data_IF_924654463127
#
_entry.id   IF_924654463127
#
_cell.length_a   1.000
_cell.length_b   1.000
_cell.length_c   1.000
_cell.angle_alpha   90.00
_cell.angle_beta   90.00
_cell.angle_gamma   90.00
#
_symmetry.space_group_name_H-M   'P 1'
#
loop_
_entity.id
_entity.type
_entity.pdbx_description
1 polymer ?
#
# COMPACT_ATOMS: atom_id res chain seq x y z
N UNK A 1 -0.56 -34.82 -30.05
CA UNK A 1 -0.57 -35.55 -28.39
C UNK A 1 -1.96 -35.15 -27.97
N UNK A 2 -1.72 -36.51 -27.56
CA UNK A 2 -3.42 -36.38 -26.89
C UNK A 2 -3.25 -36.66 -25.62
N UNK A 3 -3.14 -35.89 -23.99
CA UNK A 3 -3.04 -35.90 -23.09
C UNK A 3 -4.02 -37.27 -22.74
N UNK A 4 -3.44 -38.20 -22.02
CA UNK A 4 -3.97 -39.17 -20.89
C UNK A 4 -5.19 -38.32 -20.25
N UNK A 5 -5.95 -38.76 -20.32
CA UNK A 5 -7.02 -38.59 -18.96
C UNK A 5 -6.68 -38.43 -17.33
N UNK A 6 -6.20 -37.92 -16.62
CA UNK A 6 -6.25 -37.50 -15.36
C UNK A 6 -7.35 -38.26 -14.85
N UNK A 7 -6.87 -39.81 -14.11
CA UNK A 7 -8.18 -40.36 -13.78
C UNK A 7 -7.77 -39.79 -12.26
N UNK A 8 -7.85 -38.72 -11.62
CA UNK A 8 -8.63 -38.19 -10.60
C UNK A 8 -10.05 -37.44 -10.32
N UNK A 9 -10.57 -38.41 -9.44
CA UNK A 9 -11.89 -37.88 -9.41
C UNK A 9 -11.86 -36.30 -8.66
N UNK A 10 -12.37 -35.31 -9.15
CA UNK A 10 -12.93 -33.90 -8.47
C UNK A 10 -13.26 -34.38 -7.18
N UNK A 11 -12.45 -34.46 -5.97
CA UNK A 11 -12.44 -34.21 -5.05
C UNK A 11 -13.42 -32.95 -4.75
N UNK A 12 -14.62 -32.90 -4.66
CA UNK A 12 -15.48 -31.43 -4.50
C UNK A 12 -14.52 -31.32 -2.62
N UNK A 13 -13.74 -30.16 -3.08
CA UNK A 13 -13.04 -29.81 -1.82
C UNK A 13 -13.82 -29.23 -0.68
N UNK A 14 -13.89 -29.52 0.34
CA UNK A 14 -15.23 -28.77 1.57
C UNK A 14 -15.30 -27.21 1.32
N UNK A 15 -16.17 -26.48 1.51
CA UNK A 15 -15.78 -25.16 1.74
C UNK A 15 -14.80 -24.55 2.52
N UNK A 16 -14.64 -24.89 3.67
CA UNK A 16 -13.69 -24.74 4.53
C UNK A 16 -12.01 -25.28 3.68
N UNK A 17 -11.98 -26.18 3.25
CA UNK A 17 -10.36 -26.37 2.31
C UNK A 17 -10.67 -25.34 0.85
N UNK A 18 -12.12 -24.56 0.24
CA UNK A 18 -11.47 -24.11 -0.82
C UNK A 18 -11.57 -22.55 -0.28
N UNK A 19 -11.89 -22.46 1.19
CA UNK A 19 -11.52 -21.03 2.02
C UNK A 19 -10.27 -21.12 2.23
N UNK A 20 -9.76 -22.10 2.71
CA UNK A 20 -8.47 -22.32 3.43
C UNK A 20 -7.41 -21.69 1.97
N UNK A 21 -7.58 -22.59 1.14
CA UNK A 21 -6.66 -22.31 -0.31
C UNK A 21 -6.53 -20.91 -0.53
N UNK A 22 -8.12 -20.11 -0.71
CA UNK A 22 -8.46 -18.71 -1.16
C UNK A 22 -7.53 -17.95 -0.03
N UNK A 23 -7.91 -18.35 0.73
CA UNK A 23 -7.27 -17.32 2.13
C UNK A 23 -5.52 -17.11 1.88
N UNK A 24 -5.16 -18.29 1.68
CA UNK A 24 -3.48 -18.51 1.74
C UNK A 24 -3.05 -18.01 0.25
N UNK A 25 -3.53 -17.94 -0.62
CA UNK A 25 -3.39 -16.92 -1.66
C UNK A 25 -3.50 -15.77 -1.90
N UNK A 26 -4.38 -15.18 -0.50
CA UNK A 26 -4.49 -13.68 -0.82
C UNK A 26 -3.65 -13.72 0.53
N UNK A 27 -3.34 -13.85 1.08
CA UNK A 27 -2.23 -13.38 2.49
C UNK A 27 -0.73 -13.16 1.88
N UNK A 28 -0.51 -13.34 0.91
CA UNK A 28 0.94 -13.31 0.53
C UNK A 28 0.76 -11.59 -0.02
N UNK A 29 -0.29 -10.85 0.01
CA UNK A 29 -0.52 -9.77 -0.41
C UNK A 29 -0.96 -8.61 0.87
N UNK A 30 -2.15 -9.57 1.63
CA UNK A 30 -3.02 -9.05 2.56
C UNK A 30 -2.66 -9.01 4.11
N UNK A 31 -1.55 -9.59 4.18
CA UNK A 31 -0.80 -9.84 5.75
C UNK A 31 -0.53 -8.64 5.91
N UNK A 32 0.14 -7.64 4.68
CA UNK A 32 0.93 -6.68 5.20
C UNK A 32 -0.01 -5.17 6.22
N UNK A 33 -1.49 -5.63 5.99
CA UNK A 33 -2.31 -4.29 6.81
C UNK A 33 -2.58 -4.76 7.73
N UNK A 34 -1.76 -5.83 8.42
CA UNK A 34 -2.28 -6.51 10.22
C UNK A 34 -3.31 -7.30 10.17
N UNK A 35 -3.32 -7.76 11.40
CA UNK A 35 -4.35 -8.76 11.59
C UNK A 35 -5.67 -8.55 11.80
N UNK A 36 -5.94 -7.39 11.00
CA UNK A 36 -7.44 -7.58 11.20
C UNK A 36 -7.95 -6.89 9.78
N UNK A 37 -8.51 -7.52 9.10
CA UNK A 37 -8.69 -7.11 7.76
C UNK A 37 -10.13 -6.83 7.16
N UNK A 38 -10.48 -6.37 6.14
CA UNK A 38 -11.88 -6.61 5.98
C UNK A 38 -12.15 -7.53 4.79
N UNK A 39 -13.07 -8.12 5.08
CA UNK A 39 -13.59 -9.46 4.40
C UNK A 39 -14.79 -8.63 3.45
N UNK A 40 -15.01 -8.58 2.03
CA UNK A 40 -16.28 -8.47 1.07
C UNK A 40 -17.37 -9.64 1.26
N UNK A 41 -18.18 -10.05 1.80
CA UNK A 41 -18.95 -11.16 0.82
C UNK A 41 -19.64 -10.72 -0.29
N UNK A 42 -19.79 -11.46 -1.75
CA UNK A 42 -20.75 -11.13 -2.78
C UNK A 42 -21.92 -11.79 -2.47
N UNK A 43 -23.27 -11.21 -2.51
CA UNK A 43 -24.24 -11.57 -2.61
C UNK A 43 -25.14 -11.31 -4.14
N UNK A 44 -25.96 -11.75 -4.60
CA UNK A 44 -27.00 -11.75 -5.91
C UNK A 44 -28.42 -12.26 -5.06
N UNK A 45 -29.29 -11.42 -5.60
CA UNK A 45 -30.55 -11.57 -5.45
C UNK A 45 -31.26 -11.38 -6.78
N UNK A 46 -32.49 -11.85 -7.02
CA UNK A 46 -33.50 -11.96 -8.15
C UNK A 46 -34.47 -10.22 -7.61
N UNK A 47 -34.56 -9.73 -6.68
CA UNK A 47 -34.80 -8.34 -6.43
C UNK A 47 -35.07 -7.47 -5.60
N UNK A 48 -35.00 -6.37 -5.51
CA UNK A 48 -34.98 -5.49 -4.05
C UNK A 48 -35.52 -6.25 -3.25
N UNK A 49 -36.45 -6.80 -2.99
CA UNK A 49 -37.34 -6.98 -1.86
C UNK A 49 -36.74 -8.25 -1.10
N UNK A 50 -36.02 -9.14 -1.62
CA UNK A 50 -35.58 -10.16 -0.90
C UNK A 50 -33.96 -9.69 -0.43
N UNK A 51 -33.33 -8.86 -1.31
CA UNK A 51 -32.20 -8.22 -1.01
C UNK A 51 -31.95 -6.91 0.26
N UNK A 52 -33.23 -6.62 0.22
CA UNK A 52 -33.60 -5.68 1.83
C UNK A 52 -33.73 -6.00 2.81
N UNK A 53 -34.74 -7.26 2.80
CA UNK A 53 -34.85 -8.01 3.74
C UNK A 53 -33.70 -8.76 4.40
N UNK A 54 -32.62 -9.46 3.54
CA UNK A 54 -31.55 -10.09 3.68
C UNK A 54 -30.47 -8.85 4.35
N UNK A 55 -30.77 -7.72 4.26
CA UNK A 55 -30.17 -6.52 4.23
C UNK A 55 -30.00 -5.83 6.03
N UNK A 56 -31.21 -5.94 6.70
CA UNK A 56 -31.44 -6.19 8.09
C UNK A 56 -31.05 -7.04 8.69
N UNK A 57 -31.43 -7.95 8.46
CA UNK A 57 -30.39 -9.11 8.94
C UNK A 57 -28.68 -8.99 8.78
N UNK A 58 -28.17 -8.83 7.97
CA UNK A 58 -26.78 -8.70 7.96
C UNK A 58 -26.35 -7.58 8.22
N UNK A 59 -27.42 -6.64 8.99
CA UNK A 59 -26.42 -4.91 9.51
C UNK A 59 -26.85 -5.62 11.14
N UNK A 60 -27.40 -6.37 11.07
CA UNK A 60 -27.81 -6.85 12.82
C UNK A 60 -26.50 -7.58 13.30
N UNK A 61 -26.36 -8.61 12.31
CA UNK A 61 -25.37 -9.28 12.35
C UNK A 61 -23.82 -8.63 12.74
N UNK A 62 -24.32 -7.53 12.32
CA UNK A 62 -22.20 -6.68 12.14
C UNK A 62 -21.69 -6.04 10.87
N UNK A 63 -22.48 -6.81 9.77
CA UNK A 63 -21.72 -6.06 8.17
C UNK A 63 -22.32 -5.04 8.33
N UNK A 64 -21.34 -4.22 7.47
CA UNK A 64 -21.30 -3.16 6.69
C UNK A 64 -22.00 -3.31 5.12
N UNK A 65 -23.31 -2.60 4.87
CA UNK A 65 -23.59 -3.45 3.51
C UNK A 65 -23.06 -2.22 2.73
N UNK A 66 -22.73 -2.39 1.07
CA UNK A 66 -22.79 -1.69 0.02
C UNK A 66 -23.47 -2.31 -1.42
N UNK A 67 -24.09 -1.24 -1.52
CA UNK A 67 -24.45 -1.51 -3.20
C UNK A 67 -23.72 -1.98 -4.36
N UNK A 68 -23.50 -2.80 -5.02
CA UNK A 68 -23.11 -2.92 -6.36
C UNK A 68 -23.51 -2.19 -7.36
N UNK A 69 -22.77 -0.90 -8.53
CA UNK A 69 -23.26 -0.60 -9.21
C UNK A 69 -23.35 -1.37 -10.27
N UNK A 70 -23.00 -2.70 -10.53
CA UNK A 70 -23.09 -3.93 -11.48
C UNK A 70 -24.72 -4.91 -11.46
N UNK A 71 -25.78 -3.47 -12.05
CA UNK A 71 -27.08 -3.98 -12.59
C UNK A 71 -27.21 -4.67 -14.07
N UNK A 72 -26.83 -5.93 -13.88
CA UNK A 72 -27.29 -7.15 -14.90
C UNK A 72 -28.73 -7.69 -14.99
N UNK A 73 -29.64 -7.10 -15.75
CA UNK A 73 -30.89 -7.07 -16.28
C UNK A 73 -31.73 -6.61 -14.69
N UNK A 74 -32.17 -7.66 -14.05
CA UNK A 74 -33.14 -7.23 -13.09
C UNK A 74 -32.42 -7.87 -11.75
N UNK A 75 -31.14 -8.58 -12.01
CA UNK A 75 -30.71 -9.24 -10.64
C UNK A 75 -30.22 -7.67 -9.86
N UNK A 76 -29.58 -8.29 -8.50
CA UNK A 76 -29.68 -6.82 -7.45
C UNK A 76 -28.23 -7.68 -7.12
N UNK A 77 -27.24 -6.39 -7.02
CA UNK A 77 -26.14 -7.25 -6.10
C UNK A 77 -25.47 -5.87 -4.97
N UNK A 78 -25.22 -6.87 -4.07
CA UNK A 78 -25.02 -6.58 -2.73
C UNK A 78 -23.52 -7.16 -2.17
N UNK A 79 -22.42 -6.05 -1.61
CA UNK A 79 -21.24 -6.83 -0.78
C UNK A 79 -21.51 -6.40 0.70
N UNK A 80 -21.44 -7.36 1.40
CA UNK A 80 -21.02 -7.14 2.86
C UNK A 80 -20.06 -7.40 3.37
N UNK A 81 -19.93 -6.66 4.19
CA UNK A 81 -18.42 -6.43 4.53
C UNK A 81 -17.92 -6.36 6.23
N UNK A 82 -17.01 -7.19 6.77
CA UNK A 82 -16.91 -7.30 8.36
C UNK A 82 -15.43 -6.70 8.12
N UNK A 83 -14.81 -6.63 9.18
CA UNK A 83 -13.26 -6.48 9.31
C UNK A 83 -13.70 -7.84 10.72
N UNK A 84 -12.40 -8.69 10.19
CA UNK A 84 -12.20 -9.75 11.45
C UNK A 84 -10.42 -9.86 11.26
N UNK A 85 -9.89 -11.17 12.03
CA UNK A 85 -8.85 -11.52 11.71
C UNK A 85 -9.04 -13.01 11.12
N UNK A 86 -9.01 -13.18 9.68
CA UNK A 86 -9.76 -14.11 9.15
C UNK A 86 -8.54 -15.30 9.08
N UNK A 87 -9.30 -15.96 9.38
CA UNK A 87 -9.28 -17.55 9.43
C UNK A 87 -10.09 -18.27 8.24
N UNK A 88 -9.40 -19.33 7.87
CA UNK A 88 -10.52 -20.18 6.96
C UNK A 88 -11.66 -20.62 8.07
N UNK A 89 -11.61 -20.95 9.14
CA UNK A 89 -12.70 -21.29 10.17
C UNK A 89 -13.78 -19.92 9.87
N UNK A 90 -13.11 -18.84 10.69
CA UNK A 90 -14.29 -17.90 10.33
C UNK A 90 -14.69 -16.97 9.16
N UNK A 91 -14.54 -17.48 8.17
CA UNK A 91 -14.53 -17.31 7.10
C UNK A 91 -15.82 -17.74 6.57
N UNK A 92 -15.66 -18.82 6.50
CA UNK A 92 -16.55 -20.42 6.88
C UNK A 92 -18.00 -19.66 7.60
N UNK A 93 -17.64 -19.65 8.87
CA UNK A 93 -18.42 -19.62 9.85
C UNK A 93 -19.28 -18.62 9.03
N UNK A 94 -18.92 -16.97 8.95
CA UNK A 94 -19.51 -16.13 8.57
C UNK A 94 -20.07 -16.41 6.94
N UNK A 95 -19.81 -17.16 6.14
CA UNK A 95 -20.31 -17.63 4.68
C UNK A 95 -21.74 -18.13 5.19
N UNK A 96 -21.78 -19.60 6.13
CA UNK A 96 -22.82 -20.18 6.17
C UNK A 96 -23.56 -19.24 7.13
N UNK A 97 -23.90 -18.36 7.73
CA UNK A 97 -24.16 -17.54 8.62
C UNK A 97 -25.14 -16.75 7.53
N UNK A 98 -24.26 -16.16 6.73
CA UNK A 98 -25.26 -15.04 5.67
C UNK A 98 -25.99 -16.35 4.23
N UNK A 99 -25.54 -17.43 4.47
CA UNK A 99 -26.27 -18.35 3.77
C UNK A 99 -27.21 -18.09 4.40
N UNK A 100 -27.88 -19.08 5.47
CA UNK A 100 -28.83 -18.76 6.68
C UNK A 100 -29.94 -17.34 6.42
N UNK A 101 -29.17 -16.59 6.20
CA UNK A 101 -30.43 -15.13 5.96
C UNK A 101 -30.78 -15.39 4.53
N UNK A 102 -30.36 -16.04 3.33
CA UNK A 102 -31.21 -16.11 2.23
C UNK A 102 -32.33 -17.10 2.26
N UNK A 103 -31.86 -18.32 3.17
CA UNK A 103 -32.89 -19.29 2.94
C UNK A 103 -34.33 -18.52 3.52
N UNK A 104 -34.05 -17.67 4.36
CA UNK A 104 -34.97 -17.52 5.52
C UNK A 104 -35.75 -16.14 4.61
N UNK A 105 -35.11 -15.59 3.52
CA UNK A 105 -35.65 -14.07 2.76
C UNK A 105 -36.24 -14.80 1.86
N UNK A 106 -35.94 -16.07 1.17
CA UNK A 106 -36.47 -16.78 -0.04
C UNK A 106 -38.08 -17.89 0.60
N UNK A 107 -37.72 -18.46 1.85
CA UNK A 107 -38.76 -18.39 2.26
C UNK A 107 -40.10 -17.54 2.54
N UNK A 108 -39.97 -16.59 2.39
CA UNK A 108 -40.88 -15.35 2.68
C UNK A 108 -42.01 -15.47 1.09
N UNK A 109 -41.59 -15.89 -0.02
CA UNK A 109 -42.29 -15.37 -1.32
C UNK A 109 -42.41 -16.91 -1.75
N UNK A 110 -43.89 -17.18 -1.37
CA UNK A 110 -44.74 -18.71 -2.02
C UNK A 110 -43.87 -19.37 -3.39
N UNK A 111 -44.24 -20.53 -3.28
CA UNK A 111 -44.05 -21.85 -4.56
C UNK A 111 -44.09 -21.44 -5.81
N UNK A 112 -42.73 -21.34 -6.38
CA UNK A 112 -42.72 -20.64 -7.60
C UNK A 112 -41.04 -20.42 -7.92
N UNK A 113 -40.70 -20.94 -8.20
CA UNK A 113 -39.00 -20.59 -9.15
C UNK A 113 -39.06 -18.98 -9.64
N UNK A 114 -38.20 -17.92 -8.47
CA UNK A 114 -38.00 -16.94 -9.57
C UNK A 114 -37.49 -17.09 -10.95
N UNK A 115 -38.09 -15.81 -11.61
CA UNK A 115 -37.42 -16.35 -13.43
C UNK A 115 -36.12 -15.76 -13.51
N UNK A 116 -35.71 -15.00 -12.61
CA UNK A 116 -34.45 -14.60 -12.77
C UNK A 116 -33.32 -15.55 -11.68
N UNK A 117 -33.72 -16.81 -11.21
CA UNK A 117 -33.38 -17.84 -10.01
C UNK A 117 -32.81 -17.29 -8.53
N UNK A 118 -31.93 -18.48 -7.94
CA UNK A 118 -32.43 -18.34 -6.51
C UNK A 118 -31.14 -16.89 -6.11
N UNK A 119 -31.31 -16.60 -4.54
CA UNK A 119 -30.56 -15.74 -4.38
C UNK A 119 -29.26 -16.57 -3.66
N UNK A 120 -28.30 -15.69 -3.65
CA UNK A 120 -26.76 -16.85 -3.61
C UNK A 120 -25.87 -15.64 -2.91
N UNK A 121 -24.94 -16.03 -2.38
CA UNK A 121 -23.86 -15.56 -1.36
C UNK A 121 -22.57 -16.16 -2.27
N UNK A 122 -22.39 -15.15 -3.30
CA UNK A 122 -21.47 -15.88 -4.65
C UNK A 122 -19.95 -16.16 -4.29
N UNK A 123 -19.00 -15.98 -3.02
CA UNK A 123 -18.32 -15.73 -2.45
C UNK A 123 -17.68 -15.05 -1.37
N UNK A 124 -16.63 -14.57 -1.30
CA UNK A 124 -16.10 -13.43 -0.84
C UNK A 124 -14.34 -13.34 -1.60
N UNK A 125 -13.92 -11.70 -1.12
CA UNK A 125 -13.18 -11.42 -1.20
C UNK A 125 -12.24 -10.36 -0.35
N UNK A 126 -11.27 -10.26 -0.45
CA UNK A 126 -10.37 -8.70 0.08
C UNK A 126 -10.55 -7.34 -1.03
N UNK A 127 -10.98 -6.45 0.04
CA UNK A 127 -11.59 -5.18 -0.85
C UNK A 127 -10.49 -5.00 -2.02
N UNK A 128 -11.19 -3.86 -3.58
CA UNK A 128 -9.73 -3.65 -4.69
C UNK A 128 -9.07 -3.36 -3.75
N UNK A 129 -7.50 -3.27 -4.44
CA UNK A 129 -6.51 -2.45 -4.36
C UNK A 129 -6.77 -1.28 -4.60
N UNK A 130 -6.09 -0.04 -4.25
CA UNK A 130 -6.81 1.36 -4.30
C UNK A 130 -5.63 2.19 -5.35
N UNK A 131 -5.80 2.64 -6.35
CA UNK A 131 -5.51 3.24 -7.53
C UNK A 131 -5.00 4.69 -7.15
N UNK A 132 -4.08 5.37 -6.54
CA UNK A 132 -3.50 6.92 -6.18
C UNK A 132 -2.80 6.98 -7.00
N UNK A 133 -3.60 8.44 -8.32
CA UNK A 133 -3.38 8.65 -9.28
C UNK A 133 -3.77 10.31 -9.53
N UNK A 134 -2.12 11.22 -9.51
CA UNK A 134 -2.37 12.78 -9.78
C UNK A 134 -2.36 13.38 -11.13
N UNK A 135 -3.26 13.05 -12.07
CA UNK A 135 -3.53 13.95 -13.20
C UNK A 135 -2.97 15.51 -12.88
N UNK A 136 -2.13 15.87 -13.93
CA UNK A 136 -1.76 17.39 -14.42
C UNK A 136 -3.11 18.08 -14.85
N UNK A 137 -3.23 19.59 -14.31
CA UNK A 137 -4.63 20.37 -14.32
C UNK A 137 -4.73 20.90 -15.65
N UNK A 138 -4.48 19.92 -16.68
CA UNK A 138 -4.16 20.66 -18.06
C UNK A 138 -5.52 20.24 -19.16
N UNK A 139 -6.65 19.51 -19.07
CA UNK A 139 -7.86 19.90 -19.76
C UNK A 139 -9.00 19.43 -19.75
N UNK A 140 -9.29 19.21 -18.22
CA UNK A 140 -10.96 19.29 -17.64
C UNK A 140 -10.72 20.08 -16.54
N UNK A 141 -12.68 20.70 -16.57
CA UNK A 141 -12.88 21.90 -15.96
C UNK A 141 -12.49 21.95 -14.99
N UNK A 142 -11.66 22.99 -14.14
CA UNK A 142 -10.88 23.48 -13.12
C UNK A 142 -11.78 22.82 -11.74
N UNK A 143 -13.27 22.43 -12.12
CA UNK A 143 -14.05 20.95 -10.87
C UNK A 143 -13.98 19.96 -10.96
N UNK A 144 -13.26 19.76 -11.87
CA UNK A 144 -13.54 18.22 -12.14
C UNK A 144 -12.08 17.47 -11.89
N UNK A 145 -10.87 18.55 -12.30
CA UNK A 145 -9.65 18.97 -11.88
C UNK A 145 -9.36 18.23 -10.23
N UNK A 146 -9.99 19.41 -10.15
CA UNK A 146 -9.97 19.66 -8.38
C UNK A 146 -10.83 18.51 -7.23
N UNK A 147 -12.01 18.11 -8.22
CA UNK A 147 -12.57 16.68 -7.98
C UNK A 147 -11.98 15.68 -7.72
N UNK A 148 -11.02 15.42 -8.74
CA UNK A 148 -10.10 14.58 -9.24
C UNK A 148 -8.80 13.99 -8.04
N UNK A 149 -8.21 15.33 -7.90
CA UNK A 149 -7.12 15.61 -6.67
C UNK A 149 -7.67 15.03 -5.40
N UNK A 150 -8.89 15.61 -5.19
CA UNK A 150 -9.46 15.14 -3.78
C UNK A 150 -9.66 14.07 -3.92
N UNK A 151 -10.52 13.09 -4.49
CA UNK A 151 -10.20 11.33 -4.58
C UNK A 151 -9.13 10.98 -4.41
N UNK A 152 -7.75 11.11 -5.08
CA UNK A 152 -6.35 10.55 -4.87
C UNK A 152 -6.14 10.90 -3.12
N UNK A 153 -6.40 12.11 -2.81
CA UNK A 153 -5.92 12.57 -1.57
C UNK A 153 -6.57 11.60 -0.77
N UNK A 154 -7.77 11.21 -0.91
CA UNK A 154 -8.79 10.36 0.04
C UNK A 154 -8.18 8.87 0.54
N UNK A 155 -7.72 8.52 -1.22
CA UNK A 155 -7.15 7.46 -1.44
C UNK A 155 -5.97 7.22 -0.76
N UNK A 156 -5.11 7.85 -1.24
CA UNK A 156 -4.00 7.88 -0.20
C UNK A 156 -4.05 7.78 1.08
N UNK A 157 -4.61 8.68 1.34
CA UNK A 157 -5.15 8.30 3.08
C UNK A 157 -5.68 7.23 3.23
N UNK A 158 -6.58 6.38 3.31
CA UNK A 158 -7.51 5.26 3.33
C UNK A 158 -5.83 4.17 3.15
N UNK A 159 -5.17 4.22 2.01
CA UNK A 159 -4.05 3.24 1.62
C UNK A 159 -3.03 3.77 3.13
N UNK A 160 -2.41 4.99 3.44
CA UNK A 160 -1.65 5.89 4.09
C UNK A 160 -1.49 4.67 5.81
N UNK A 161 -2.92 5.53 6.28
CA UNK A 161 -3.58 4.86 7.67
C UNK A 161 -4.06 3.58 7.52
N UNK A 162 -3.36 2.18 6.38
CA UNK A 162 -3.87 0.90 6.57
C UNK A 162 -5.27 0.82 6.78
N UNK A 163 -5.57 1.32 6.13
CA UNK A 163 -7.19 0.66 5.70
C UNK A 163 -7.07 -0.01 4.50
N UNK A 164 -6.27 0.45 3.70
CA UNK A 164 -6.20 -0.41 2.01
C UNK A 164 -4.97 -0.43 1.19
N UNK A 165 -4.86 -1.56 0.42
CA UNK A 165 -3.36 -1.61 -0.11
C UNK A 165 -3.49 -0.63 -1.46
N UNK A 166 -2.04 -0.79 -1.85
CA UNK A 166 -2.09 0.52 -3.33
C UNK A 166 -2.56 -0.88 -4.54
N UNK A 167 -2.68 -0.10 -5.49
CA UNK A 167 -2.51 -0.66 -6.93
C UNK A 167 -1.20 -0.16 -7.58
N UNK A 168 -0.23 -0.99 -8.14
CA UNK A 168 0.90 -0.24 -8.79
C UNK A 168 0.14 -0.24 -10.57
N UNK A 169 -0.75 0.93 -11.13
CA UNK A 169 -0.73 1.40 -11.97
C UNK A 169 -0.05 0.72 -13.33
N UNK A 170 1.13 0.74 -12.81
CA UNK A 170 1.95 0.17 -13.60
C UNK A 170 1.86 -1.67 -14.08
N UNK A 171 1.59 -2.26 -14.16
CA UNK A 171 0.91 -3.13 -14.02
C UNK A 171 0.26 -2.91 -14.86
N UNK A 172 -0.49 -2.13 -14.83
CA UNK A 172 -1.83 -1.96 -15.85
C UNK A 172 -1.59 -1.85 -17.13
N UNK A 173 -2.44 -2.63 -18.19
CA UNK A 173 -2.04 -2.12 -19.51
C UNK A 173 -2.67 -1.13 -20.00
N UNK A 174 -3.08 -0.02 -19.55
CA UNK A 174 -3.36 0.67 -19.90
C UNK A 174 -2.41 2.06 -20.11
N UNK A 175 -1.80 2.22 -19.36
CA UNK A 175 -0.31 3.34 -19.49
C UNK A 175 0.57 3.05 -20.66
N UNK A 176 1.22 3.66 -21.31
CA UNK A 176 1.86 3.49 -22.16
C UNK A 176 3.58 3.26 -21.16
N UNK A 177 4.40 2.51 -21.37
CA UNK A 177 5.36 2.43 -20.91
C UNK A 177 6.82 1.99 -21.92
N UNK A 178 7.85 2.38 -21.91
CA UNK A 178 9.08 2.20 -22.98
C UNK A 178 8.99 0.35 -23.16
N UNK A 179 9.59 -0.26 -23.74
CA UNK A 179 9.61 -1.54 -23.71
C UNK A 179 10.19 -2.15 -23.12
N UNK A 180 11.50 -1.44 -22.56
CA UNK A 180 12.46 -2.14 -21.62
C UNK A 180 11.99 -1.98 -20.57
N UNK A 181 10.76 -1.32 -20.21
CA UNK A 181 10.74 -1.46 -18.72
C UNK A 181 9.31 -2.01 -18.37
N UNK A 182 8.44 -2.20 -19.68
CA UNK A 182 7.63 -3.10 -19.70
C UNK A 182 7.90 -4.93 -19.06
N UNK A 183 8.91 -5.11 -20.08
CA UNK A 183 9.97 -6.27 -19.84
C UNK A 183 9.67 -6.67 -17.97
N UNK A 184 10.96 -5.73 -17.61
CA UNK A 184 11.12 -5.35 -16.23
C UNK A 184 9.98 -5.85 -14.97
N UNK A 185 8.45 -5.16 -15.50
CA UNK A 185 7.48 -4.80 -14.67
C UNK A 185 6.41 -5.80 -14.43
N UNK A 186 6.21 -6.49 -15.82
CA UNK A 186 5.72 -7.80 -16.48
C UNK A 186 6.11 -8.96 -15.18
N UNK A 187 6.95 -8.87 -14.41
CA UNK A 187 7.90 -10.13 -13.71
C UNK A 187 7.15 -9.93 -12.57
N UNK A 188 6.43 -10.61 -11.74
CA UNK A 188 6.22 -11.27 -10.02
C UNK A 188 6.76 -10.28 -9.19
N UNK A 189 6.77 -9.54 -8.60
CA UNK A 189 7.30 -8.48 -7.22
C UNK A 189 7.98 -9.70 -6.63
N UNK A 190 9.69 -9.93 -7.13
CA UNK A 190 10.17 -10.35 -5.94
C UNK A 190 10.60 -9.96 -4.98
N UNK A 191 10.97 -10.49 -3.91
CA UNK A 191 11.33 -10.26 -2.31
C UNK A 191 12.92 -9.99 -2.56
N UNK A 192 13.37 -8.95 -1.89
CA UNK A 192 14.97 -8.72 -1.56
C UNK A 192 15.43 -9.56 -1.52
N UNK A 193 16.28 -10.48 -1.39
CA UNK A 193 16.89 -11.43 -1.09
C UNK A 193 17.95 -10.76 0.16
N UNK A 194 17.29 -10.78 1.44
CA UNK A 194 18.73 -10.33 2.36
C UNK A 194 19.01 -11.66 3.50
N UNK A 195 20.16 -12.06 3.31
CA UNK A 195 20.75 -12.61 3.64
C UNK A 195 21.30 -11.72 5.10
N UNK A 196 21.02 -12.23 6.43
CA UNK A 196 21.59 -10.72 7.17
C UNK A 196 23.10 -11.29 7.65
N UNK A 197 23.94 -12.65 7.46
CA UNK A 197 25.03 -12.54 7.63
C UNK A 197 25.97 -12.05 6.87
N UNK A 198 25.44 -12.60 5.60
CA UNK A 198 26.45 -11.72 4.02
C UNK A 198 26.51 -10.61 4.55
N UNK A 199 25.62 -9.53 4.30
CA UNK A 199 25.44 -8.08 4.21
C UNK A 199 26.05 -7.27 5.35
N UNK A 200 25.98 -7.96 6.41
CA UNK A 200 26.63 -8.32 7.86
C UNK A 200 28.30 -8.17 7.36
N UNK A 201 28.45 -9.50 6.90
CA UNK A 201 30.25 -9.94 6.08
C UNK A 201 30.51 -8.68 5.14
N UNK A 202 29.76 -8.28 4.61
CA UNK A 202 30.21 -7.39 3.30
C UNK A 202 30.68 -5.98 4.26
N UNK A 203 29.30 -5.79 5.30
CA UNK A 203 29.06 -4.48 5.74
C UNK A 203 31.03 -4.03 6.41
N UNK A 204 31.19 -4.98 7.22
CA UNK A 204 32.56 -5.23 7.69
C UNK A 204 33.74 -4.88 6.62
N UNK A 205 33.84 -5.29 5.76
CA UNK A 205 34.78 -5.23 4.34
C UNK A 205 34.57 -3.93 3.77
N UNK A 206 33.13 -3.30 3.91
CA UNK A 206 33.41 -2.01 2.97
C UNK A 206 32.78 -0.78 3.79
N UNK A 207 33.89 -0.91 4.95
CA UNK A 207 33.32 0.21 5.75
C UNK A 207 33.71 1.98 5.46
N UNK A 208 32.65 2.76 5.43
CA UNK A 208 32.82 3.82 4.54
C UNK A 208 34.43 4.89 5.29
N UNK A 209 35.39 5.18 4.92
CA UNK A 209 36.46 5.91 4.94
C UNK A 209 36.24 7.50 5.91
N UNK A 210 35.10 7.61 5.64
CA UNK A 210 34.40 8.73 6.35
C UNK A 210 32.77 9.14 6.47
N UNK A 211 32.53 8.47 7.36
CA UNK A 211 31.11 8.42 7.46
C UNK A 211 30.47 9.85 7.88
N UNK A 212 29.38 10.25 8.15
CA UNK A 212 28.62 11.36 7.80
C UNK A 212 27.46 11.16 8.97
N UNK A 213 27.38 12.04 9.91
CA UNK A 213 26.35 11.77 11.03
C UNK A 213 24.78 12.35 10.60
N UNK A 214 24.63 11.74 9.37
CA UNK A 214 23.55 11.53 8.82
C UNK A 214 22.48 10.55 8.09
N UNK A 215 21.21 10.31 8.46
CA UNK A 215 20.70 8.92 8.13
C UNK A 215 20.58 8.90 6.70
N UNK A 216 20.74 9.86 6.06
CA UNK A 216 21.15 9.45 4.39
C UNK A 216 22.22 8.98 3.93
N UNK A 217 23.20 9.73 4.64
CA UNK A 217 24.39 8.61 4.39
C UNK A 217 24.41 8.00 4.70
N UNK A 218 24.30 7.15 6.04
CA UNK A 218 23.95 5.54 6.22
C UNK A 218 23.07 4.70 5.22
N UNK A 219 21.90 5.23 4.58
CA UNK A 219 21.45 4.60 3.99
C UNK A 219 22.50 4.55 2.78
N UNK A 220 22.93 5.70 2.03
CA UNK A 220 23.49 5.85 0.71
C UNK A 220 24.80 4.45 0.91
N UNK A 221 25.45 4.31 2.55
CA UNK A 221 26.49 3.18 2.46
C UNK A 221 26.06 1.57 2.08
N UNK A 222 24.13 1.63 2.80
CA UNK A 222 23.54 0.28 2.95
C UNK A 222 23.40 0.21 1.53
N UNK A 223 23.05 1.71 0.48
CA UNK A 223 22.96 0.79 -0.70
C UNK A 223 23.86 0.16 -1.51
N UNK A 224 24.85 1.00 -1.47
CA UNK A 224 26.50 0.41 -1.46
C UNK A 224 27.16 -0.80 -1.43
N UNK A 225 26.06 -1.11 -0.58
CA UNK A 225 26.54 -3.07 0.10
C UNK A 225 25.79 -3.61 -0.77
N UNK A 226 24.85 -3.21 -1.83
CA UNK A 226 24.18 -4.24 -2.92
C UNK A 226 24.03 -3.60 -4.15
N UNK A 227 24.21 -2.66 -4.35
CA UNK A 227 24.12 -1.30 -5.35
C UNK A 227 25.02 -1.78 -6.81
N UNK A 228 25.97 -1.61 -6.66
CA UNK A 228 27.14 -2.82 -7.09
C UNK A 228 26.52 -4.00 -7.97
N UNK A 229 25.16 -4.50 -7.47
CA UNK A 229 24.59 -5.52 -8.34
C UNK A 229 23.82 -4.95 -9.28
N UNK A 230 22.77 -4.14 -9.54
CA UNK A 230 21.91 -3.36 -10.49
C UNK A 230 21.53 -2.19 -10.46
N UNK A 231 22.58 -0.94 -10.59
CA UNK A 231 22.60 -0.09 -10.73
C UNK A 231 23.53 1.11 -11.58
N UNK A 232 24.21 1.47 -12.65
CA UNK A 232 24.58 2.33 -12.80
C UNK A 232 24.93 3.87 -12.31
N UNK A 233 25.99 4.43 -12.59
CA UNK A 233 25.99 5.90 -11.94
C UNK A 233 25.00 7.08 -12.64
N UNK A 234 24.53 6.70 -14.19
CA UNK A 234 23.51 7.00 -14.85
C UNK A 234 22.05 6.78 -14.15
N UNK A 235 21.89 5.27 -13.30
CA UNK A 235 20.59 5.42 -12.64
C UNK A 235 20.84 6.50 -11.38
N UNK A 236 21.47 6.46 -10.70
CA UNK A 236 21.56 7.39 -9.79
C UNK A 236 21.59 8.98 -9.99
N UNK A 237 22.18 9.51 -11.32
CA UNK A 237 22.00 10.81 -11.67
C UNK A 237 20.62 11.10 -12.26
N UNK A 238 19.85 9.95 -12.99
CA UNK A 238 18.34 10.02 -13.23
C UNK A 238 17.59 9.77 -11.70
N UNK A 239 17.89 9.35 -10.91
CA UNK A 239 17.05 9.44 -9.61
C UNK A 239 16.88 10.70 -9.24
N UNK A 240 18.32 11.68 -9.09
CA UNK A 240 18.47 12.76 -8.23
C UNK A 240 17.14 13.78 -8.83
N UNK A 241 17.70 13.88 -10.30
CA UNK A 241 16.76 14.77 -11.19
C UNK A 241 15.22 14.60 -11.16
N UNK A 242 15.11 13.14 -11.15
CA UNK A 242 13.36 12.42 -11.22
C UNK A 242 12.79 13.25 -9.53
N UNK A 243 13.91 13.33 -8.62
CA UNK A 243 13.47 13.45 -7.67
C UNK A 243 12.78 15.02 -7.26
N UNK A 244 13.59 15.75 -7.88
CA UNK A 244 13.42 17.50 -7.98
C UNK A 244 12.27 17.77 -8.43
N UNK A 245 11.97 16.78 -9.53
CA UNK A 245 10.77 17.18 -10.90
C UNK A 245 9.87 16.53 -10.03
N UNK A 246 9.75 15.66 -9.32
CA UNK A 246 8.90 14.99 -8.46
C UNK A 246 8.40 15.81 -7.25
N UNK A 247 9.31 16.35 -6.32
CA UNK A 247 9.16 17.22 -5.63
C UNK A 247 8.31 18.51 -5.91
N UNK A 248 8.64 19.07 -7.59
CA UNK A 248 7.68 19.96 -7.84
C UNK A 248 6.29 19.89 -8.32
N UNK A 249 6.34 18.12 -8.39
CA UNK A 249 4.62 17.64 -8.83
C UNK A 249 3.88 17.27 -7.62
N UNK A 250 4.84 16.90 -6.23
CA UNK A 250 4.14 16.93 -4.62
C UNK A 250 4.01 18.20 -4.47
N UNK A 251 4.72 18.78 -4.90
CA UNK A 251 4.23 20.46 -4.18
C UNK A 251 3.08 20.66 -5.35
N UNK A 252 2.85 20.47 -6.07
CA UNK A 252 1.96 20.67 -6.98
C UNK A 252 0.47 19.81 -6.42
N UNK A 253 0.42 17.96 -5.58
CA UNK A 253 -0.48 17.84 -5.33
C UNK A 253 -0.68 18.50 -3.93
N UNK A 254 -0.13 19.27 -3.55
CA UNK A 254 -0.18 20.27 -2.37
C UNK A 254 -1.50 20.16 -1.75
N UNK A 255 -1.88 19.93 -0.26
CA UNK A 255 -3.16 19.67 -0.21
C UNK A 255 -3.59 18.12 0.14
N UNK A 256 -2.74 17.13 -0.16
CA UNK A 256 -2.73 15.46 0.08
C UNK A 256 -2.55 15.22 1.31
N UNK A 257 -3.21 15.19 2.27
CA UNK A 257 -3.16 14.67 3.65
C UNK A 257 -2.34 15.43 5.01
N UNK A 258 -2.55 16.99 4.08
CA UNK A 258 -2.40 18.28 5.53
C UNK A 258 -3.21 18.10 6.79
N UNK A 259 -3.12 18.93 7.61
CA UNK A 259 -4.02 18.76 8.85
C UNK A 259 -5.37 19.54 8.63
N UNK A 260 -5.26 19.82 7.47
CA UNK A 260 -6.97 20.82 7.25
C UNK A 260 -7.58 19.48 6.24
N UNK A 261 -6.94 18.84 5.22
CA UNK A 261 -7.34 17.16 5.27
C UNK A 261 -8.12 16.59 5.86
N UNK A 262 -7.33 16.14 6.93
CA UNK A 262 -7.08 15.14 8.05
C UNK A 262 -8.51 15.65 8.78
N UNK A 263 -8.83 16.67 9.10
CA UNK A 263 -9.43 16.98 10.30
C UNK A 263 -11.21 17.08 9.05
N UNK A 264 -10.50 17.76 8.22
CA UNK A 264 -11.99 17.57 6.99
C UNK A 264 -12.59 15.84 6.60
N UNK A 265 -11.74 15.13 7.02
CA UNK A 265 -11.69 13.52 6.49
C UNK A 265 -12.41 13.05 7.80
N UNK A 266 -12.68 13.65 8.81
CA UNK A 266 -12.66 12.65 10.24
C UNK A 266 -11.43 11.92 10.78
N UNK A 267 -10.30 11.67 10.35
CA UNK A 267 -9.05 11.22 10.66
C UNK A 267 -8.85 12.03 12.01
N UNK A 268 -8.40 10.65 12.91
CA UNK A 268 -7.48 10.69 14.22
C UNK A 268 -6.04 10.94 13.83
N UNK A 269 -5.20 11.61 13.34
CA UNK A 269 -4.02 12.09 12.63
C UNK A 269 -3.66 13.25 12.71
N UNK A 270 -3.01 14.00 13.02
CA UNK A 270 -2.53 15.05 12.65
C UNK A 270 -0.63 15.08 12.24
N UNK A 271 -0.17 15.59 10.82
CA UNK A 271 0.75 15.69 10.43
C UNK A 271 2.19 17.21 11.04
N UNK A 272 2.93 16.06 12.42
CA UNK A 272 3.79 17.33 13.54
C UNK A 272 4.99 17.18 12.30
N UNK A 273 5.31 16.75 11.50
CA UNK A 273 6.32 17.07 10.59
C UNK A 273 6.31 17.18 9.37
N UNK A 274 6.82 18.17 8.60
CA UNK A 274 6.98 18.31 6.89
C UNK A 274 8.53 18.49 6.72
N UNK A 275 9.53 17.36 6.61
CA UNK A 275 10.67 17.25 6.21
C UNK A 275 10.90 18.15 4.57
N UNK A 276 9.61 18.15 3.78
CA UNK A 276 9.39 18.64 2.44
C UNK A 276 9.33 20.01 2.67
N UNK A 277 9.30 20.61 3.35
CA UNK A 277 9.26 22.11 3.48
C UNK A 277 8.10 22.94 3.15
N UNK A 278 7.05 22.10 2.83
CA UNK A 278 5.93 22.89 1.71
C UNK A 278 4.82 24.18 2.35
N UNK A 279 5.22 24.38 3.30
CA UNK A 279 4.24 25.89 4.20
C UNK A 279 5.27 26.64 4.97
N UNK A 280 6.75 26.12 5.81
CA UNK A 280 7.28 27.02 6.83
C UNK A 280 9.08 26.30 6.80
N UNK A 281 9.54 27.66 6.17
CA UNK A 281 10.93 27.41 6.19
C UNK A 281 11.90 27.46 7.59
N UNK A 282 10.71 27.71 8.86
CA UNK A 282 10.97 27.98 10.13
C UNK A 282 11.19 26.61 10.80
N UNK A 283 10.45 25.52 10.74
CA UNK A 283 10.45 24.11 11.46
C UNK A 283 11.91 24.13 11.43
N UNK A 284 12.99 23.56 12.30
CA UNK A 284 13.92 22.99 12.09
C UNK A 284 13.49 21.08 11.17
N UNK A 285 14.80 21.88 9.86
CA UNK A 285 14.54 20.38 9.09
C UNK A 285 15.09 19.35 9.60
N UNK A 286 15.46 19.12 10.46
CA UNK A 286 15.95 17.92 10.92
C UNK A 286 15.81 17.78 12.01
N UNK A 287 15.92 16.55 12.46
CA UNK A 287 15.90 15.71 14.17
C UNK A 287 17.65 15.47 14.85
N UNK A 288 18.05 15.88 15.31
CA UNK A 288 19.04 14.86 16.21
C UNK A 288 18.63 14.00 16.91
N UNK A 289 19.55 12.62 16.69
CA UNK A 289 19.32 11.67 17.55
C UNK A 289 20.24 11.19 18.55
N UNK A 290 20.44 11.61 19.49
CA UNK A 290 21.69 11.86 20.92
C UNK A 290 22.61 10.46 20.66
N UNK A 291 21.88 9.39 20.81
CA UNK A 291 22.06 7.95 21.36
C UNK A 291 22.75 7.46 19.92
N UNK A 292 22.33 7.78 18.77
CA UNK A 292 23.25 7.16 17.64
C UNK A 292 24.20 8.65 16.91
N UNK A 293 25.88 7.63 17.55
CA UNK A 293 26.46 8.59 16.91
C UNK A 293 27.72 8.35 15.98
N UNK A 294 28.19 9.18 14.91
CA UNK A 294 29.26 9.07 14.20
C UNK A 294 30.40 9.91 14.15
N UNK A 295 31.44 9.17 14.46
CA UNK A 295 32.18 10.15 14.94
C UNK A 295 32.28 10.74 15.95
N UNK A 296 31.69 10.65 17.31
CA UNK A 296 31.29 11.41 18.63
C UNK A 296 30.19 12.55 18.23
N UNK A 297 29.41 12.64 16.84
CA UNK A 297 28.70 13.60 16.47
C UNK A 297 27.25 12.95 16.13
N UNK A 298 26.30 13.52 16.91
CA UNK A 298 25.21 12.71 16.76
C UNK A 298 24.38 12.85 15.76
N UNK A 299 23.69 11.65 15.26
CA UNK A 299 22.68 11.48 13.93
C UNK A 299 22.36 12.50 13.80
N UNK A 300 21.89 13.19 12.03
CA UNK A 300 20.89 14.27 12.03
C UNK A 300 19.90 13.18 11.19
N UNK A 301 18.78 13.52 11.71
CA UNK A 301 17.30 12.92 10.83
C UNK A 301 16.46 13.75 9.78
N UNK A 302 16.26 13.98 8.93
CA UNK A 302 14.69 14.45 8.25
C UNK A 302 13.78 13.31 7.48
N UNK A 303 13.15 12.87 8.25
CA UNK A 303 12.19 12.18 7.82
C UNK A 303 10.76 13.07 6.52
N UNK A 304 10.35 12.53 5.58
CA UNK A 304 9.77 13.48 4.89
C UNK A 304 8.00 14.28 5.28
N UNK A 305 7.85 12.82 5.86
CA UNK A 305 6.31 13.25 6.99
C UNK A 305 6.53 12.33 8.03
N UNK A 306 5.67 12.85 9.34
CA UNK A 306 5.91 12.66 10.56
C UNK A 306 4.32 12.60 11.15
N UNK A 307 3.23 11.72 11.38
CA UNK A 307 2.04 12.21 11.91
C UNK A 307 2.22 11.51 13.23
N UNK A 308 1.13 12.02 13.47
CA UNK A 308 1.08 11.57 14.81
C UNK A 308 -0.76 11.02 15.46
N UNK A 309 -0.77 10.66 16.37
CA UNK A 309 -2.86 9.97 16.50
C UNK A 309 -2.81 11.22 17.56
N UNK A 310 -4.03 11.62 17.87
CA UNK A 310 -4.60 12.80 18.36
C UNK A 310 -4.22 12.52 20.20
N UNK A 311 -4.28 11.44 20.44
CA UNK A 311 -3.59 10.90 21.64
C UNK A 311 -2.28 10.88 21.93
N UNK A 312 -1.39 11.39 20.67
CA UNK A 312 0.00 11.19 20.59
C UNK A 312 0.69 9.58 21.01
N UNK A 313 -0.16 8.39 21.46
CA UNK A 313 0.10 6.91 21.56
C UNK A 313 0.81 6.21 19.77
N UNK A 314 0.50 6.40 19.30
CA UNK A 314 0.46 6.14 17.85
C UNK A 314 1.38 7.02 16.56
N UNK A 315 2.54 6.68 16.30
CA UNK A 315 3.02 7.96 15.16
C UNK A 315 3.50 6.43 14.10
N UNK A 316 3.33 7.76 12.88
CA UNK A 316 3.38 7.22 11.55
C UNK A 316 4.65 8.28 10.99
N UNK A 317 6.03 7.39 10.66
CA UNK A 317 7.23 7.78 9.47
C UNK A 317 7.10 7.49 8.24
N UNK A 318 7.21 8.74 7.46
CA UNK A 318 6.88 8.31 5.67
C UNK A 318 8.21 8.73 5.68
N UNK A 319 9.29 7.92 4.51
CA UNK A 319 10.40 8.15 3.94
C UNK A 319 9.14 7.97 2.24
N UNK A 320 9.65 9.08 1.18
CA UNK A 320 9.16 8.70 0.20
C UNK A 320 10.83 8.21 -1.13
N UNK A 321 10.29 7.16 -1.68
CA UNK A 321 11.06 7.38 -3.09
C UNK A 321 10.01 7.37 -4.38
N UNK A 322 11.22 7.34 -5.21
CA UNK A 322 10.88 7.28 -6.63
C UNK A 322 11.45 6.10 -7.37
N UNK A 323 11.05 5.60 -8.34
CA UNK A 323 11.01 4.53 -8.89
C UNK A 323 10.16 4.17 -9.99
N UNK A 324 11.16 4.30 -11.38
CA UNK A 324 10.64 3.52 -12.24
C UNK A 324 10.83 2.08 -12.43
N UNK A 325 11.81 1.49 -11.82
CA UNK A 325 12.40 -0.04 -12.09
C UNK A 325 11.27 -1.03 -11.22
N UNK A 326 11.27 -2.22 -11.05
CA UNK A 326 10.31 -3.56 -10.10
C UNK A 326 10.75 -2.76 -8.66
N UNK A 327 10.00 -2.53 -7.97
CA UNK A 327 9.58 -2.56 -6.38
C UNK A 327 9.61 -4.11 -5.89
N UNK A 328 10.67 -4.30 -5.08
CA UNK A 328 10.73 -5.23 -4.28
C UNK A 328 9.36 -5.63 -3.05
N UNK A 329 8.75 -7.09 -2.81
CA UNK A 329 7.55 -6.79 -2.08
C UNK A 329 8.69 -6.14 -0.64
N UNK A 330 9.19 -6.57 0.22
CA UNK A 330 9.97 -6.37 0.96
C UNK A 330 10.46 -4.99 1.08
N UNK A 331 10.60 -3.96 -0.22
CA UNK A 331 11.45 -3.02 -0.08
C UNK A 331 12.47 -3.03 -0.21
N UNK A 332 13.35 -2.04 -0.70
CA UNK A 332 15.20 -1.84 -0.32
C UNK A 332 15.71 -2.10 1.03
N UNK A 333 17.06 -2.57 1.18
CA UNK A 333 17.63 -2.45 2.67
C UNK A 333 17.65 -0.93 2.94
N UNK A 334 18.36 -0.18 1.87
CA UNK A 334 18.81 1.05 1.96
C UNK A 334 17.60 1.89 3.17
N UNK A 335 16.36 1.98 1.92
CA UNK A 335 14.89 2.88 2.34
C UNK A 335 14.93 2.09 4.02
N UNK A 336 14.86 1.19 4.13
CA UNK A 336 14.72 0.45 5.71
C UNK A 336 15.91 0.85 6.92
N UNK A 337 17.14 1.04 6.41
CA UNK A 337 18.03 2.18 6.97
C UNK A 337 17.65 3.20 7.72
N UNK A 338 17.36 4.18 6.45
CA UNK A 338 17.01 5.64 6.67
C UNK A 338 15.91 5.40 7.79
N UNK A 339 14.75 4.73 7.56
CA UNK A 339 13.67 4.88 8.55
C UNK A 339 13.78 3.96 9.63
N UNK A 340 14.77 3.27 10.10
CA UNK A 340 15.01 2.46 11.01
C UNK A 340 15.82 3.83 11.92
N UNK A 341 16.81 4.86 11.46
CA UNK A 341 17.43 6.28 11.75
C UNK A 341 15.80 6.73 12.44
N UNK A 342 14.87 6.98 11.33
CA UNK A 342 13.80 8.19 11.94
C UNK A 342 13.04 7.15 12.83
N UNK A 343 13.13 6.12 12.79
CA UNK A 343 12.30 5.40 14.13
C UNK A 343 13.42 5.80 15.71
N UNK A 344 14.39 6.22 15.38
CA UNK A 344 15.26 6.68 17.09
C UNK A 344 15.08 7.95 17.45
N UNK A 345 14.25 8.59 16.86
CA UNK A 345 13.91 10.68 16.85
C UNK A 345 13.39 9.87 18.16
N UNK A 346 13.49 11.30 19.31
CA UNK A 346 12.60 11.66 20.22
C UNK A 346 11.07 11.01 20.76
N UNK A 347 10.16 11.91 19.35
CA UNK A 347 9.28 11.79 19.31
C UNK A 347 8.69 9.84 19.37
N UNK A 348 9.42 9.61 18.47
CA UNK A 348 9.15 7.68 18.10
C UNK A 348 9.38 7.30 19.31
N UNK A 349 10.47 7.32 20.49
CA UNK A 349 10.77 6.57 21.60
C UNK A 349 9.25 6.83 22.87
N UNK A 350 8.94 8.02 22.82
CA UNK A 350 8.29 7.81 23.66
C UNK A 350 6.66 7.60 23.55
N UNK A 351 6.19 7.20 21.75
CA UNK A 351 5.04 6.90 21.23
C UNK A 351 5.14 5.08 21.48
N UNK A 352 3.68 4.92 22.11
CA UNK A 352 3.32 3.33 22.25
C UNK A 352 3.55 2.21 21.36
N UNK A 353 3.46 2.88 19.52
CA UNK A 353 3.14 2.03 18.70
C UNK A 353 4.00 3.23 17.39
N UNK A 354 5.01 2.51 16.47
CA UNK A 354 5.85 3.15 15.69
C UNK A 354 5.83 2.35 14.48
N UNK A 355 5.11 3.02 13.53
CA UNK A 355 5.27 2.88 12.00
C UNK A 355 5.79 3.52 11.06
N UNK A 356 7.12 2.81 10.28
CA UNK A 356 7.69 3.50 9.24
C UNK A 356 7.15 2.71 7.81
N UNK A 357 6.76 3.51 7.17
CA UNK A 357 6.34 3.86 6.12
C UNK A 357 7.75 3.83 5.05
N UNK A 358 8.01 3.06 3.57
CA UNK A 358 8.18 3.60 2.28
C UNK A 358 7.26 3.92 1.31
N UNK A 359 7.00 5.17 1.09
CA UNK A 359 6.16 5.32 0.16
C UNK A 359 6.87 5.39 -1.36
N UNK A 360 6.73 4.15 -2.19
CA UNK A 360 7.17 4.42 -3.37
C UNK A 360 6.52 5.00 -4.97
N UNK A 361 6.73 5.86 -5.44
CA UNK A 361 5.78 6.60 -6.16
C UNK A 361 6.49 6.53 -7.84
N UNK A 362 5.78 6.37 -9.06
CA UNK A 362 6.32 6.01 -10.23
C UNK A 362 5.54 7.63 -11.03
N UNK A 363 5.74 7.61 -12.18
CA UNK A 363 4.97 7.97 -13.09
C UNK A 363 4.81 7.15 -14.69
N UNK A 364 3.85 7.76 -15.42
CA UNK A 364 3.94 7.23 -16.87
C UNK A 364 3.09 8.49 -17.61
N UNK A 365 3.14 8.05 -18.68
CA UNK A 365 2.51 8.63 -19.52
C UNK A 365 1.14 8.32 -20.32
N UNK A 366 -0.33 8.89 -20.06
CA UNK A 366 -1.14 8.44 -20.43
C UNK A 366 -1.80 8.10 -21.99
N UNK A 367 -2.07 7.04 -22.58
CA UNK A 367 -2.31 6.86 -23.62
C UNK A 367 -2.74 8.57 -24.43
N UNK A 368 -2.64 9.38 -25.48
CA UNK A 368 -2.98 10.09 -26.15
C UNK A 368 -3.40 9.97 -27.25
N UNK A 369 -4.86 10.04 -26.80
CA UNK A 369 -6.05 9.61 -28.29
C UNK A 369 -6.24 10.46 -28.42
N UNK A 370 -6.29 11.43 -29.79
CA UNK A 370 -6.93 12.28 -29.93
C UNK A 370 -8.16 11.87 -31.31
N UNK A 371 -9.02 12.48 -31.34
CA UNK A 371 -10.19 12.35 -32.47
C UNK A 371 -9.36 11.94 -33.82
N UNK A 372 -9.80 10.86 -34.06
CA UNK A 372 -9.06 9.84 -35.27
C UNK A 372 -7.91 9.29 -35.45
N UNK A 373 -7.32 9.81 -36.49
CA UNK A 373 -5.98 8.74 -36.52
C UNK A 373 -4.83 10.16 -36.23
N UNK A 374 -5.05 11.07 -35.26
CA UNK A 374 -3.84 12.42 -34.68
C UNK A 374 -3.65 11.36 -33.22
N UNK A 375 -2.44 11.24 -33.14
CA UNK A 375 -1.66 10.60 -31.91
C UNK A 375 -1.87 12.30 -31.16
N UNK A 376 -2.35 12.30 -30.00
CA UNK A 376 -1.70 13.22 -29.00
C UNK A 376 -0.79 12.88 -28.10
N UNK A 377 0.37 13.92 -27.79
CA UNK A 377 0.66 13.75 -26.69
C UNK A 377 0.32 13.45 -25.12
N UNK A 378 0.73 12.08 -24.80
CA UNK A 378 0.11 11.72 -23.38
C UNK A 378 0.69 12.66 -22.42
N UNK A 379 -0.19 12.63 -21.79
CA UNK A 379 -0.39 13.67 -20.42
C UNK A 379 0.34 12.87 -19.01
N UNK A 380 1.40 13.21 -18.55
CA UNK A 380 2.14 13.39 -17.59
C UNK A 380 1.62 12.36 -16.29
N UNK A 381 1.27 11.27 -15.79
CA UNK A 381 0.76 11.24 -14.10
C UNK A 381 1.84 10.78 -13.60
N UNK A 382 1.45 10.98 -12.09
CA UNK A 382 2.24 10.70 -10.75
C UNK A 382 1.34 9.66 -10.46
N UNK A 383 1.83 8.63 -9.74
CA UNK A 383 1.16 7.46 -8.95
C UNK A 383 1.80 6.98 -7.72
N UNK A 384 1.38 6.39 -6.83
CA UNK A 384 1.76 5.86 -6.31
C UNK A 384 1.61 4.32 -6.36
N UNK A 385 3.13 3.12 -6.23
CA UNK A 385 3.14 2.45 -7.16
C UNK A 385 3.48 1.47 -5.76
N UNK A 386 3.76 1.58 -4.71
CA UNK A 386 4.44 0.83 -3.27
C UNK A 386 4.28 1.28 -2.32
N UNK A 387 3.20 1.31 -1.12
CA UNK A 387 3.83 1.42 0.24
C UNK A 387 3.73 0.40 1.02
N UNK A 388 5.01 0.29 1.99
CA UNK A 388 5.10 -1.05 2.46
C UNK A 388 5.29 -0.23 3.96
N UNK A 389 5.33 -0.88 5.38
CA UNK A 389 4.95 -1.13 6.28
C UNK A 389 5.94 -1.76 7.37
N UNK A 390 6.47 -1.20 8.29
CA UNK A 390 7.05 -2.08 9.09
C UNK A 390 6.53 -1.60 10.65
N UNK A 391 7.20 -2.36 11.73
CA UNK A 391 7.07 -2.01 13.09
C UNK A 391 8.41 -1.59 12.77
N UNK A 392 9.49 -0.46 13.42
CA UNK A 392 10.91 -0.49 13.53
C UNK A 392 11.21 -0.81 14.30
N UNK A 393 10.39 -1.72 15.65
CA UNK A 393 10.60 -2.03 16.58
C UNK A 393 10.56 -3.51 16.92
N UNK A 394 10.29 -4.08 16.05
CA UNK A 394 10.69 -5.51 15.66
C UNK A 394 12.06 -6.43 16.00
N UNK A 395 12.66 -7.15 16.86
CA UNK A 395 13.25 -7.58 17.53
C UNK A 395 14.49 -7.25 16.70
N UNK A 396 14.15 -8.50 15.51
CA UNK A 396 15.12 -8.90 14.37
C UNK A 396 15.49 -7.58 13.21
N UNK A 397 14.44 -7.01 13.17
CA UNK A 397 15.14 -5.63 12.17
C UNK A 397 15.63 -4.35 13.27
N UNK A 398 15.11 -3.96 14.36
CA UNK A 398 16.28 -3.14 15.20
C UNK A 398 17.72 -3.79 15.06
N UNK A 399 17.50 -4.98 15.83
CA UNK A 399 19.01 -5.75 15.32
C UNK A 399 20.44 -5.75 14.56
N UNK A 400 19.50 -6.18 13.49
CA UNK A 400 20.08 -6.14 12.21
C UNK A 400 20.46 -4.55 11.69
N UNK A 401 19.57 -3.49 12.05
CA UNK A 401 19.83 -2.41 11.42
C UNK A 401 20.74 -1.66 12.29
N UNK A 402 20.84 -2.00 13.61
CA UNK A 402 21.78 -1.78 14.56
C UNK A 402 22.97 -2.11 14.92
N UNK A 403 22.81 -3.24 14.09
CA UNK A 403 24.44 -3.61 13.97
C UNK A 403 25.12 -3.16 12.83
N UNK A 404 24.14 -2.94 11.56
CA UNK A 404 24.89 -2.15 10.36
C UNK A 404 25.57 -0.88 10.62
N UNK A 405 24.24 -0.37 11.67
CA UNK A 405 25.06 1.35 12.22
C UNK A 405 26.08 1.30 13.14
N UNK A 406 26.43 0.51 13.56
CA UNK A 406 27.73 0.52 14.87
C UNK A 406 29.02 -0.13 13.76
N UNK A 407 28.79 -0.93 12.71
CA UNK A 407 30.09 -0.75 12.01
C UNK A 407 30.09 0.74 10.77
N UNK A 408 28.85 0.81 10.52
CA UNK A 408 29.18 2.29 9.96
C UNK A 408 29.96 3.41 10.38
N UNK A 409 29.53 3.32 12.16
CA UNK A 409 30.04 4.33 12.27
C UNK A 409 31.69 4.06 13.48
N UNK A 410 32.03 3.24 12.90
CA UNK A 410 33.17 2.48 13.33
C UNK A 410 33.33 1.59 14.43
N UNK A 411 32.57 1.91 15.39
CA UNK A 411 32.08 0.74 16.32
C UNK A 411 32.30 -0.77 16.05
N UNK A 412 33.32 -1.50 16.27
CA UNK A 412 33.37 -2.71 16.12
C UNK A 412 32.92 -3.57 17.07
#
# INVERSE_FOLDING_TARGET
>A
MIFPPSSESPDELTLLERNARQLAELEDDWGELGPKRQIDFHCTFPNFDRRDTFSGKAQDAGFQLRESNEEHGSRCYLIASVQIEPTASAITALQAKLESFLEDADDTYGEGDPPDGPSSVDGWQYPPKREVSFWPNESSSKRAAVSAQARAAQARAAVLFGGELVKDPLLDGWLWLPPSLRDRIDQPRSSFTLVPSEFLRKALTMQPKAPEPTASAFSQWVYSLYGHAEGSEQDVADGKEAEQEIWERRKAATNCNDNSFLRRAGLSWSLTHNGLHLCDKRMASHFVIPHLCVGGEALRASPDLVYSSRDGTKLLIVETKFSRQPIPRNLWPNVWAQLWCYSQIPASVEAKNVTVVGEVWGEAWSKGYGRGHSRVEGVRVIFLRALVRRDPRATAYDRFFRRLFQIYAGHT
#
